data_IF_944454514286
#
_entry.id   IF_944454514286
#
_cell.length_a   1.000
_cell.length_b   1.000
_cell.length_c   1.000
_cell.angle_alpha   90.00
_cell.angle_beta   90.00
_cell.angle_gamma   90.00
#
_symmetry.space_group_name_H-M   'P 1'
#
loop_
_entity.id
_entity.type
_entity.pdbx_description
1 polymer ?
#
# COMPACT_ATOMS: atom_id res chain seq x y z
N UNK A 1 10.62 -22.62 11.99
CA UNK A 1 10.53 -21.99 10.27
C UNK A 1 10.77 -20.17 10.90
N UNK A 2 10.98 -19.50 10.87
CA UNK A 2 10.61 -17.75 11.11
C UNK A 2 9.53 -17.16 10.16
N UNK A 3 8.48 -17.31 10.67
CA UNK A 3 6.96 -16.82 10.44
C UNK A 3 7.18 -14.95 9.83
N UNK A 4 7.57 -14.72 8.54
CA UNK A 4 8.01 -13.64 8.04
C UNK A 4 7.25 -12.62 8.34
N UNK A 5 7.58 -11.16 8.33
CA UNK A 5 7.12 -10.18 8.32
C UNK A 5 6.77 -9.40 7.48
N UNK A 6 5.27 -8.86 6.97
CA UNK A 6 4.86 -7.64 6.43
C UNK A 6 4.56 -6.58 6.94
N UNK A 7 5.91 -5.31 6.88
CA UNK A 7 6.17 -4.21 7.61
C UNK A 7 4.69 -2.96 6.09
N UNK A 8 3.69 -3.36 7.03
CA UNK A 8 2.93 -1.61 6.50
C UNK A 8 2.87 -0.33 6.94
N UNK A 9 3.40 0.59 6.22
CA UNK A 9 3.39 2.43 6.74
C UNK A 9 2.76 2.87 5.87
N UNK A 10 1.52 3.88 7.00
CA UNK A 10 0.88 4.58 6.42
C UNK A 10 1.95 5.70 5.99
N UNK A 11 1.44 6.43 4.62
CA UNK A 11 2.02 7.58 4.43
C UNK A 11 1.04 8.78 5.15
N UNK A 12 1.49 10.20 4.37
CA UNK A 12 0.64 11.66 4.50
C UNK A 12 0.01 12.27 3.10
N UNK A 13 0.46 11.01 2.42
CA UNK A 13 -0.44 11.37 0.85
C UNK A 13 -1.65 10.92 0.69
N UNK A 14 -2.43 10.96 -0.25
CA UNK A 14 -3.63 10.53 -0.35
C UNK A 14 -4.00 10.80 -2.36
N UNK A 15 -4.33 9.86 -2.82
CA UNK A 15 -4.96 9.53 -4.24
C UNK A 15 -6.19 9.56 -4.16
N UNK A 16 -7.12 9.78 -5.44
CA UNK A 16 -8.65 10.28 -4.98
C UNK A 16 -8.92 9.58 -6.77
N UNK A 17 -10.14 8.44 -7.10
CA UNK A 17 -10.42 8.20 -8.32
C UNK A 17 -12.29 8.47 -7.73
N UNK A 18 -12.88 8.93 -8.93
CA UNK A 18 -14.29 8.87 -8.97
C UNK A 18 -15.10 7.73 -9.91
N UNK A 19 -15.69 7.30 -8.95
CA UNK A 19 -16.60 6.10 -9.37
C UNK A 19 -18.35 6.67 -9.19
N UNK A 20 -19.30 5.59 -10.24
CA UNK A 20 -20.64 5.94 -9.96
C UNK A 20 -20.85 6.42 -8.47
N UNK A 21 -20.12 5.81 -7.46
CA UNK A 21 -20.71 5.37 -5.70
C UNK A 21 -20.38 7.01 -5.17
N UNK A 22 -19.27 8.04 -6.02
CA UNK A 22 -19.02 9.36 -5.60
C UNK A 22 -17.15 9.09 -5.73
N UNK A 23 -16.61 9.95 -4.92
CA UNK A 23 -15.31 10.38 -5.06
C UNK A 23 -14.76 9.52 -3.90
N UNK A 24 -13.93 8.40 -4.12
CA UNK A 24 -13.17 7.61 -3.32
C UNK A 24 -11.44 7.95 -2.99
N UNK A 25 -10.91 8.06 -1.74
CA UNK A 25 -9.43 8.59 -1.56
C UNK A 25 -9.22 7.17 -0.87
N UNK A 26 -7.98 7.09 -1.27
CA UNK A 26 -6.80 6.18 -1.09
C UNK A 26 -5.48 7.07 -0.25
N UNK A 27 -5.37 6.49 0.68
CA UNK A 27 -3.81 6.30 1.91
C UNK A 27 -2.92 6.04 1.32
N UNK A 28 -1.80 6.92 0.52
CA UNK A 28 -0.34 6.32 0.04
C UNK A 28 0.17 6.15 0.98
N UNK A 29 1.18 4.88 0.59
CA UNK A 29 2.09 3.98 1.76
C UNK A 29 2.60 3.44 1.00
N UNK A 30 3.39 2.44 1.85
CA UNK A 30 4.47 1.65 2.08
C UNK A 30 4.84 -0.35 2.39
N UNK A 31 4.44 -0.97 1.80
CA UNK A 31 4.39 -2.52 2.20
C UNK A 31 5.55 -2.89 2.11
N UNK A 32 6.61 -3.37 3.35
CA UNK A 32 7.92 -4.01 2.91
C UNK A 32 8.22 -5.33 3.39
N UNK A 33 8.22 -6.50 2.30
CA UNK A 33 8.85 -7.94 2.88
C UNK A 33 9.97 -8.45 2.49
N UNK A 34 10.77 -8.91 3.41
CA UNK A 34 12.53 -9.36 2.84
C UNK A 34 13.27 -7.95 1.97
N UNK A 35 12.99 -6.97 1.98
CA UNK A 35 13.99 -6.13 1.41
C UNK A 35 12.99 -5.70 0.54
N UNK A 36 12.30 -6.51 -0.05
CA UNK A 36 11.02 -6.03 -1.46
C UNK A 36 10.23 -4.85 -0.68
N UNK A 37 10.20 -3.58 -1.55
CA UNK A 37 8.99 -2.55 -0.98
C UNK A 37 8.37 -2.38 -2.17
N UNK A 38 6.51 -2.19 -1.61
CA UNK A 38 5.81 -1.71 -2.87
C UNK A 38 5.09 -0.29 -2.47
N UNK A 39 4.45 0.34 -3.39
CA UNK A 39 3.50 1.19 -2.99
C UNK A 39 2.40 0.69 -2.09
N UNK A 40 1.34 1.68 -1.54
CA UNK A 40 0.11 0.77 -1.66
C UNK A 40 -1.03 2.25 -1.44
N UNK A 41 -2.27 1.74 -1.76
CA UNK A 41 -3.18 2.49 -1.49
C UNK A 41 -4.09 2.02 -0.29
N UNK A 42 -4.31 2.33 0.75
CA UNK A 42 -5.60 1.94 2.02
C UNK A 42 -6.71 2.95 1.47
N UNK A 43 -7.92 2.19 1.48
CA UNK A 43 -8.92 3.28 1.57
C UNK A 43 -9.11 3.94 3.02
N UNK A 44 -9.42 5.35 2.26
CA UNK A 44 -10.34 6.17 3.60
C UNK A 44 -11.53 6.18 3.19
N UNK A 45 -12.60 7.23 3.67
CA UNK A 45 -13.60 7.82 3.32
C UNK A 45 -14.25 6.97 4.84
N UNK A 46 -14.09 6.88 5.76
CA UNK A 46 -14.83 6.38 7.04
C UNK A 46 -15.27 4.96 7.16
N UNK A 47 -14.28 4.03 6.11
CA UNK A 47 -14.24 2.20 6.30
C UNK A 47 -13.66 2.03 7.97
N UNK A 48 -13.42 1.02 8.18
CA UNK A 48 -12.70 0.79 9.19
C UNK A 48 -11.33 0.34 8.65
N UNK A 49 -10.37 0.38 9.23
CA UNK A 49 -9.41 0.68 9.19
C UNK A 49 -8.19 -0.28 10.55
N UNK A 50 -7.60 -1.04 10.14
CA UNK A 50 -6.75 -1.94 10.80
C UNK A 50 -6.51 -0.38 11.68
N UNK A 51 -5.84 -1.17 13.23
CA UNK A 51 -4.89 0.34 14.41
C UNK A 51 -3.56 0.04 13.79
N UNK A 52 -2.89 1.67 13.92
CA UNK A 52 -1.49 1.39 13.41
C UNK A 52 -0.99 1.42 15.42
N UNK A 53 0.64 0.94 15.04
CA UNK A 53 1.59 0.74 15.62
C UNK A 53 1.19 -0.78 16.64
N UNK A 54 0.50 -1.94 16.25
CA UNK A 54 0.63 -2.84 16.45
C UNK A 54 0.72 -3.70 15.47
N UNK A 55 1.24 -5.09 15.70
CA UNK A 55 1.76 -6.33 15.23
C UNK A 55 0.49 -7.47 15.19
N UNK A 56 -0.12 -7.59 13.99
CA UNK A 56 -1.15 -8.46 13.81
C UNK A 56 -0.28 -10.20 13.43
N UNK A 57 -0.30 -10.55 14.89
CA UNK A 57 0.56 -11.62 14.51
C UNK A 57 -0.89 -12.99 14.18
N UNK A 58 -0.08 -14.03 13.78
CA UNK A 58 -1.58 -15.25 12.90
C UNK A 58 -1.70 -14.53 11.68
N UNK A 59 -2.07 -13.51 10.93
CA UNK A 59 -2.34 -12.81 9.71
C UNK A 59 -2.04 -14.12 9.24
N UNK A 60 -2.93 -14.65 7.67
CA UNK A 60 -2.96 -15.31 6.66
C UNK A 60 -2.86 -15.31 5.16
N UNK A 61 -1.60 -15.47 4.76
CA UNK A 61 -2.08 -15.51 3.67
C UNK A 61 -2.46 -16.53 2.35
N UNK A 62 -3.30 -16.50 1.64
CA UNK A 62 -3.63 -17.35 0.73
C UNK A 62 -4.34 -17.34 -0.36
N UNK A 63 -4.37 -17.64 -1.39
CA UNK A 63 -5.35 -17.55 -2.53
C UNK A 63 -7.11 -17.44 -2.60
N UNK A 64 -7.52 -16.34 -2.95
CA UNK A 64 -8.83 -15.80 -2.44
C UNK A 64 -9.71 -16.17 -3.35
N UNK A 65 -10.22 -16.99 -4.20
CA UNK A 65 -11.24 -17.45 -4.82
C UNK A 65 -12.07 -16.60 -5.14
N UNK A 66 -13.01 -15.77 -5.06
CA UNK A 66 -13.56 -14.84 -5.53
C UNK A 66 -12.79 -13.49 -5.82
N UNK A 67 -12.06 -13.27 -5.64
CA UNK A 67 -10.63 -11.84 -5.89
C UNK A 67 -9.81 -12.63 -7.05
N UNK A 68 -9.92 -13.84 -7.58
CA UNK A 68 -8.52 -14.30 -8.55
C UNK A 68 -7.45 -14.00 -7.66
N UNK A 69 -6.70 -13.77 -6.59
CA UNK A 69 -5.87 -13.54 -6.03
C UNK A 69 -5.39 -14.09 -5.02
N UNK A 70 -4.10 -13.70 -4.51
CA UNK A 70 -3.38 -14.14 -3.46
C UNK A 70 -3.92 -12.80 -2.64
N UNK A 71 -4.39 -13.01 -1.28
CA UNK A 71 -4.59 -11.93 -0.33
C UNK A 71 -3.98 -11.86 1.46
N UNK A 72 -3.87 -10.80 1.67
CA UNK A 72 -3.10 -11.27 3.09
C UNK A 72 -4.18 -10.76 4.12
N UNK A 73 -4.73 -11.90 5.24
CA UNK A 73 -5.98 -11.51 5.99
C UNK A 73 -5.43 -11.11 7.43
N UNK A 74 -5.32 -10.46 7.93
CA UNK A 74 -5.29 -9.98 9.22
C UNK A 74 -5.87 -10.46 10.08
N UNK A 75 -5.33 -11.02 11.41
CA UNK A 75 -6.65 -11.26 12.47
C UNK A 75 -6.97 -10.39 13.36
N UNK A 76 -7.83 -9.85 13.40
CA UNK A 76 -8.62 -8.48 14.18
C UNK A 76 -9.92 -9.13 14.16
N UNK A 77 -10.19 -7.94 15.11
CA UNK A 77 -11.71 -8.25 15.93
C UNK A 77 -12.76 -6.77 15.71
N UNK A 78 -12.04 -5.84 14.56
CA UNK A 78 -12.97 -4.71 14.57
C UNK A 78 -13.97 -4.82 13.49
N UNK A 79 -15.19 -4.00 13.80
CA UNK A 79 -16.43 -4.51 13.20
C UNK A 79 -17.12 -3.42 12.15
N UNK A 80 -17.40 -3.72 11.41
CA UNK A 80 -18.22 -2.63 10.60
C UNK A 80 -19.62 -2.16 10.90
N UNK A 81 -20.00 -1.07 10.54
CA UNK A 81 -20.94 -0.36 10.88
C UNK A 81 -22.56 -1.54 10.81
N UNK A 82 -22.58 -3.07 10.86
CA UNK A 82 -23.26 -3.26 10.39
C UNK A 82 -23.70 -4.39 11.44
N UNK A 83 -21.87 -4.20 12.56
CA UNK A 83 -22.05 -4.96 13.46
C UNK A 83 -20.99 -6.34 13.16
N UNK A 84 -20.57 -6.56 12.10
CA UNK A 84 -19.79 -8.01 11.51
C UNK A 84 -18.48 -7.62 11.66
N UNK A 85 -17.59 -8.76 11.82
CA UNK A 85 -16.00 -8.22 11.61
C UNK A 85 -15.69 -8.06 10.27
N UNK A 86 -14.98 -6.75 10.20
CA UNK A 86 -14.50 -6.09 9.13
C UNK A 86 -13.63 -6.75 8.07
N UNK A 87 -13.92 -7.38 6.95
CA UNK A 87 -13.01 -7.90 6.03
C UNK A 87 -12.08 -6.84 5.78
N UNK A 88 -10.88 -6.79 6.35
CA UNK A 88 -9.88 -5.56 6.08
C UNK A 88 -9.12 -6.59 5.34
N UNK A 89 -8.74 -6.78 3.97
CA UNK A 89 -7.38 -7.18 3.55
C UNK A 89 -6.59 -7.08 2.67
N UNK A 90 -5.81 -7.21 2.80
CA UNK A 90 -4.70 -6.65 1.58
C UNK A 90 -4.35 -7.30 0.04
N UNK A 91 -4.67 -6.87 -0.95
CA UNK A 91 -4.97 -7.21 -2.12
C UNK A 91 -4.65 -6.67 -3.10
N UNK A 92 -4.83 -7.41 -4.44
CA UNK A 92 -4.80 -6.44 -5.68
C UNK A 92 -6.05 -5.36 -6.07
N UNK A 93 -5.31 -4.17 -6.31
CA UNK A 93 -6.84 -3.38 -6.60
C UNK A 93 -5.21 -2.27 -7.60
N UNK A 94 -6.05 -1.18 -8.17
CA UNK A 94 -5.75 -0.46 -9.33
C UNK A 94 -6.31 0.96 -8.82
N UNK A 95 -7.47 1.02 -8.13
CA UNK A 95 -8.00 2.50 -7.37
C UNK A 95 -8.66 2.18 -6.37
N UNK A 96 -8.70 3.82 -5.30
CA UNK A 96 -9.52 3.36 -4.00
C UNK A 96 -10.57 3.08 -4.14
N UNK A 97 -11.37 3.26 -4.84
CA UNK A 97 -13.04 2.49 -5.38
C UNK A 97 -12.88 0.98 -4.98
N UNK A 98 -11.92 0.05 -5.60
CA UNK A 98 -11.39 -1.04 -5.16
C UNK A 98 -11.46 -2.04 -3.94
N UNK A 99 -11.18 -0.63 -2.91
CA UNK A 99 -11.03 -1.09 -1.86
C UNK A 99 -11.51 -0.81 -0.48
N UNK A 100 -12.33 -1.70 -0.05
CA UNK A 100 -13.47 -1.32 0.75
C UNK A 100 -13.16 -1.11 2.15
N UNK A 101 -12.35 -0.56 2.27
CA UNK A 101 -11.06 -0.59 4.23
C UNK A 101 -10.45 -1.54 3.83
N UNK A 102 -9.91 -1.87 2.41
CA UNK A 102 -8.67 -2.72 2.14
C UNK A 102 -7.35 -2.42 1.96
N UNK A 103 -6.66 -2.51 1.55
CA UNK A 103 -5.31 -2.28 1.71
C UNK A 103 -4.50 -2.66 -0.09
N UNK A 104 -3.97 -2.15 -0.53
CA UNK A 104 -3.66 -2.59 -2.55
C UNK A 104 -2.35 -2.23 -2.39
N UNK A 105 -1.34 -3.23 -2.83
CA UNK A 105 0.19 -3.10 -2.98
C UNK A 105 0.70 -2.81 -4.66
N UNK A 106 1.16 -2.56 -5.08
CA UNK A 106 1.92 -2.40 -6.45
C UNK A 106 2.82 -1.14 -6.76
N UNK A 107 2.92 -0.48 -7.86
CA UNK A 107 3.83 0.29 -8.48
C UNK A 107 3.00 1.82 -8.36
N UNK A 108 2.64 2.80 -7.61
CA UNK A 108 1.80 3.95 -7.70
C UNK A 108 2.46 4.64 -9.25
N UNK A 109 1.33 4.91 -9.82
CA UNK A 109 1.83 5.59 -11.31
C UNK A 109 0.40 6.72 -11.54
N UNK A 110 0.81 7.69 -11.40
CA UNK A 110 -0.46 8.60 -11.63
C UNK A 110 -1.31 9.00 -9.64
N UNK A 111 -2.10 8.36 -10.11
CA UNK A 111 -3.48 7.91 -9.03
C UNK A 111 -3.94 6.93 -9.01
N UNK A 112 -3.18 6.03 -9.82
CA UNK A 112 -3.54 4.33 -9.91
C UNK A 112 -2.23 3.35 -9.27
N UNK A 113 -2.50 2.02 -8.58
CA UNK A 113 -1.75 1.27 -8.91
C UNK A 113 -1.71 0.30 -9.45
N UNK A 114 -0.21 0.07 -10.55
CA UNK A 114 -0.19 -0.70 -11.44
C UNK A 114 0.50 -1.71 -10.85
N UNK A 115 0.66 -2.99 -11.67
CA UNK A 115 1.69 -4.00 -11.07
C UNK A 115 0.90 -5.22 -9.65
N UNK A 116 -0.08 -4.80 -9.20
CA UNK A 116 -0.46 -5.18 -8.11
C UNK A 116 -0.72 -6.79 -7.86
N UNK A 117 -1.08 -7.15 -9.28
CA UNK A 117 -0.57 -8.66 -9.30
C UNK A 117 0.86 -9.31 -9.15
N UNK A 118 1.42 -8.78 -9.55
CA UNK A 118 3.19 -9.22 -9.70
C UNK A 118 3.35 -9.01 -7.68
N UNK A 119 2.98 -8.13 -7.35
CA UNK A 119 3.46 -7.30 -6.37
C UNK A 119 2.66 -8.25 -5.64
N UNK A 120 1.54 -8.85 -5.44
CA UNK A 120 1.13 -9.95 -4.49
C UNK A 120 1.22 -11.44 -4.94
N UNK A 121 1.92 -11.72 -5.95
CA UNK A 121 2.98 -13.02 -6.30
C UNK A 121 4.35 -13.15 -5.91
N UNK A 122 4.74 -11.51 -5.50
CA UNK A 122 6.28 -11.49 -5.11
C UNK A 122 6.10 -11.73 -3.74
N UNK A 123 4.92 -11.47 -2.69
CA UNK A 123 4.63 -11.31 -1.84
C UNK A 123 4.07 -12.52 -1.47
N UNK A 124 3.38 -12.89 -1.96
CA UNK A 124 3.46 -14.71 -1.60
C UNK A 124 4.58 -15.56 -1.35
N UNK A 125 5.51 -15.11 -2.22
CA UNK A 125 6.97 -15.70 -2.22
C UNK A 125 7.54 -15.80 -1.14
N UNK A 126 7.77 -14.41 -1.25
CA UNK A 126 8.44 -13.80 0.01
C UNK A 126 7.81 -14.29 1.32
N UNK A 127 6.66 -14.56 1.52
CA UNK A 127 6.39 -15.17 2.98
C UNK A 127 6.44 -16.53 2.92
N UNK A 128 6.81 -17.38 2.20
CA UNK A 128 7.02 -18.83 2.46
C UNK A 128 6.43 -19.39 1.17
N UNK A 129 4.94 -19.26 0.51
CA UNK A 129 4.33 -19.86 -0.48
C UNK A 129 5.15 -20.35 -1.67
N UNK A 130 4.52 -21.16 -1.96
CA UNK A 130 5.16 -22.13 -2.80
C UNK A 130 3.98 -23.42 -3.55
N UNK A 131 4.19 -23.99 -4.92
CA UNK A 131 3.42 -24.22 -5.08
C UNK A 131 2.79 -25.43 -4.19
N UNK A 132 1.45 -26.06 -3.82
CA UNK A 132 0.64 -26.97 -3.13
C UNK A 132 1.32 -26.63 -1.63
N UNK A 133 1.04 -25.16 -1.10
CA UNK A 133 1.06 -24.39 -0.78
C UNK A 133 -0.08 -24.11 -0.41
N UNK A 134 -1.21 -24.03 0.64
CA UNK A 134 -2.09 -23.49 0.55
C UNK A 134 -2.57 -22.47 1.36
N UNK A 135 -2.03 -22.42 2.33
CA UNK A 135 -1.96 -20.65 2.86
C UNK A 135 -0.23 -20.39 3.90
N UNK A 136 0.16 -19.65 4.66
CA UNK A 136 0.89 -19.15 4.89
C UNK A 136 0.85 -18.43 5.90
N UNK A 137 1.36 -18.52 7.17
CA UNK A 137 0.75 -17.29 8.19
C UNK A 137 2.19 -16.42 8.66
N UNK A 138 1.96 -15.57 8.54
CA UNK A 138 2.50 -13.88 8.40
C UNK A 138 2.32 -13.27 9.84
N UNK A 139 3.49 -12.16 10.01
CA UNK A 139 2.84 -11.63 10.96
C UNK A 139 2.64 -10.14 9.99
N UNK A 140 1.34 -9.22 10.04
CA UNK A 140 1.32 -7.71 10.09
C UNK A 140 1.75 -7.21 10.77
N UNK A 141 2.76 -5.81 10.35
CA UNK A 141 2.80 -5.14 11.15
C UNK A 141 2.39 -3.66 10.30
N UNK A 142 1.54 -3.06 11.06
CA UNK A 142 0.87 -1.47 10.83
C UNK A 142 1.98 -0.54 11.16
N UNK A 143 1.96 0.31 10.77
CA UNK A 143 3.13 1.59 11.09
C UNK A 143 2.16 2.93 10.68
N UNK A 144 2.06 3.87 11.72
CA UNK A 144 1.04 4.91 11.55
C UNK A 144 -0.26 4.97 11.74
N UNK A 145 -0.73 5.62 12.01
CA UNK A 145 -2.84 5.48 12.49
C UNK A 145 -3.50 5.86 11.41
N UNK A 146 -4.67 5.52 10.95
CA UNK A 146 -5.56 5.94 9.40
C UNK A 146 -5.16 7.48 9.87
N UNK A 147 -5.22 8.70 9.24
CA UNK A 147 -5.48 10.34 8.98
C UNK A 147 -6.61 10.06 8.48
N UNK A 148 -6.90 11.79 9.08
CA UNK A 148 -8.36 11.97 8.12
C UNK A 148 -7.94 12.59 7.01
N UNK A 149 -8.64 12.61 5.77
CA UNK A 149 -8.61 13.46 4.73
C UNK A 149 -7.69 14.49 4.92
N UNK A 150 -8.48 15.17 5.76
CA UNK A 150 -7.94 16.84 6.09
C UNK A 150 -6.35 17.00 6.84
N UNK A 151 -5.76 15.75 7.08
CA UNK A 151 -4.51 15.53 7.95
C UNK A 151 -3.67 15.36 6.59
N UNK A 152 -3.94 14.76 5.09
CA UNK A 152 -2.99 14.76 4.50
C UNK A 152 -3.04 15.32 3.14
N UNK A 153 -2.53 15.79 2.27
CA UNK A 153 -1.87 16.08 1.24
C UNK A 153 -2.09 14.98 -0.03
N UNK A 154 -2.44 15.87 -0.95
CA UNK A 154 -2.76 15.44 -2.15
C UNK A 154 -1.70 14.61 -2.80
N UNK A 155 -1.64 13.63 -3.37
CA UNK A 155 -0.24 12.46 -3.84
C UNK A 155 -0.49 13.63 -5.08
N UNK A 156 0.92 14.11 -5.26
CA UNK A 156 1.76 14.83 -6.62
C UNK A 156 2.55 14.07 -7.09
N UNK A 157 2.39 13.41 -8.53
CA UNK A 157 3.37 12.10 -9.30
C UNK A 157 4.58 13.30 -10.13
N UNK A 158 4.70 14.58 -10.05
CA UNK A 158 5.42 15.26 -10.35
C UNK A 158 7.01 15.01 -9.82
N UNK A 159 7.80 14.35 -10.52
CA UNK A 159 9.15 14.32 -9.96
C UNK A 159 9.59 15.67 -9.72
N UNK A 160 9.86 15.37 -8.06
CA UNK A 160 10.25 16.95 -7.56
C UNK A 160 11.44 16.77 -8.48
N UNK A 161 11.66 18.02 -9.46
CA UNK A 161 13.24 18.20 -10.05
C UNK A 161 13.57 19.64 -8.99
N UNK A 162 14.40 18.74 -8.06
CA UNK A 162 15.23 19.15 -7.33
C UNK A 162 16.28 19.38 -8.07
N UNK A 163 17.03 19.77 -9.52
CA UNK A 163 17.99 19.84 -10.23
C UNK A 163 18.22 21.21 -9.27
N UNK A 164 19.20 21.77 -8.40
CA UNK A 164 20.06 23.06 -7.98
C UNK A 164 19.96 23.27 -8.85
N UNK A 165 20.40 24.65 -8.34
CA UNK A 165 20.78 25.88 -9.53
C UNK A 165 22.04 25.45 -10.41
N UNK A 166 21.10 25.93 -11.75
CA UNK A 166 21.73 26.07 -12.92
C UNK A 166 23.22 27.18 -12.54
N UNK A 167 24.44 26.05 -12.27
CA UNK A 167 25.32 26.78 -12.20
C UNK A 167 25.91 27.47 -13.75
N UNK A 168 24.73 28.57 -14.00
CA UNK A 168 24.93 29.50 -15.00
C UNK A 168 26.56 30.35 -14.09
N UNK A 169 27.85 30.50 -15.23
CA UNK A 169 29.23 30.70 -14.74
C UNK A 169 29.92 30.30 -14.60
N UNK A 170 30.65 29.92 -15.32
CA UNK A 170 32.82 30.29 -15.60
C UNK A 170 33.09 29.14 -16.72
N UNK A 171 32.51 29.82 -18.60
CA UNK A 171 33.26 29.67 -19.58
C UNK A 171 33.27 31.57 -20.27
N UNK A 172 33.86 31.97 -19.51
CA UNK A 172 35.03 33.32 -19.96
C UNK A 172 35.81 33.64 -18.87
N UNK A 173 36.88 33.52 -19.17
CA UNK A 173 38.08 34.20 -18.94
C UNK A 173 39.56 32.85 -19.18
N UNK A 174 40.07 32.88 -20.85
CA UNK A 174 41.41 32.15 -20.75
C UNK A 174 42.03 33.24 -21.58
N UNK A 175 43.10 33.68 -21.04
CA UNK A 175 43.98 34.59 -22.13
C UNK A 175 44.91 33.59 -23.46
N UNK A 176 44.17 34.23 -24.44
CA UNK A 176 45.34 34.21 -25.36
C UNK A 176 46.78 33.92 -25.05
N UNK A 177 47.26 32.55 -24.64
CA UNK A 177 48.76 33.05 -25.32
C UNK A 177 49.30 31.84 -25.70
#
# INVERSE_FOLDING_TARGET
>A
MTTAVIDYTRGSQYVENNSNDGTAHGLVGKLTIRGNTFDTIERMDGYVALDGGRDYPNSVMYWHKRLGCYVVNPWHQKRNKDGDIAEILIHRAEVPSHLKGCIGPGVLSGSRMTKSTEAMATIWKQAGGADGVDKVVVTLRVNGNMKQLSECTKYDPTPTNTYGPTIGGLLDQMPFF
#
